data_IF_981661549651
#
_entry.id   IF_981661549651
#
_cell.length_a   1.000
_cell.length_b   1.000
_cell.length_c   1.000
_cell.angle_alpha   90.00
_cell.angle_beta   90.00
_cell.angle_gamma   90.00
#
_symmetry.space_group_name_H-M   'P 1'
#
loop_
_entity.id
_entity.type
_entity.pdbx_description
1 polymer ?
#
# COMPACT_ATOMS: atom_id res chain seq x y z
N UNK A 1 -7.74 -4.38 -1.54
CA UNK A 1 -8.78 -3.93 -1.40
C UNK A 1 -9.77 -4.25 0.07
N UNK A 2 -10.14 -3.06 0.69
CA UNK A 2 -11.10 -3.48 2.01
C UNK A 2 -12.22 -3.97 1.86
N UNK A 3 -12.44 -4.99 1.95
CA UNK A 3 -13.94 -5.83 1.96
C UNK A 3 -15.13 -5.74 3.15
N UNK A 4 -16.32 -5.66 2.85
CA UNK A 4 -17.07 -5.30 4.09
C UNK A 4 -16.85 -6.73 5.08
N UNK A 5 -16.75 -6.23 6.46
CA UNK A 5 -16.44 -7.40 7.12
C UNK A 5 -14.81 -7.35 7.68
N UNK A 6 -14.50 -6.91 6.72
CA UNK A 6 -12.92 -6.79 7.47
C UNK A 6 -11.99 -5.46 7.83
N UNK A 7 -10.79 -5.28 8.76
CA UNK A 7 -10.38 -4.19 9.40
C UNK A 7 -9.21 -3.96 8.31
N UNK A 8 -8.55 -2.82 8.07
CA UNK A 8 -7.84 -2.36 7.74
C UNK A 8 -6.57 -2.84 7.57
N UNK A 9 -6.10 -3.16 8.78
CA UNK A 9 -4.99 -4.26 9.56
C UNK A 9 -5.17 -5.44 8.60
N UNK A 10 -6.46 -6.53 8.93
CA UNK A 10 -6.54 -7.49 8.17
C UNK A 10 -6.30 -7.73 6.79
N UNK A 11 -7.31 -6.21 5.77
CA UNK A 11 -6.91 -6.00 4.84
C UNK A 11 -5.45 -6.06 4.04
N UNK A 12 -4.55 -4.89 5.38
CA UNK A 12 -3.24 -5.01 5.14
C UNK A 12 -2.31 -5.90 4.15
N UNK A 13 -2.16 -7.02 5.78
CA UNK A 13 -1.98 -8.21 6.00
C UNK A 13 -2.01 -9.07 4.69
N UNK A 14 -3.16 -9.43 4.00
CA UNK A 14 -4.07 -9.94 3.15
C UNK A 14 -3.30 -9.63 2.21
N UNK A 15 -3.41 -8.83 1.63
CA UNK A 15 -2.70 -7.86 -0.01
C UNK A 15 -1.01 -7.87 0.12
N UNK A 16 -0.37 -7.75 1.31
CA UNK A 16 0.96 -8.06 1.46
C UNK A 16 1.13 -9.35 1.08
N UNK A 17 0.54 -10.07 1.79
CA UNK A 17 0.73 -11.70 1.52
C UNK A 17 0.56 -11.92 0.12
N UNK A 18 -0.70 -11.56 -0.25
CA UNK A 18 -1.19 -11.90 -1.36
C UNK A 18 -0.18 -11.64 -2.97
N UNK A 19 0.32 -10.15 -2.62
CA UNK A 19 1.10 -9.86 -3.79
C UNK A 19 2.71 -10.01 -3.79
N UNK A 20 3.40 -9.61 -2.36
CA UNK A 20 4.68 -10.48 -2.11
C UNK A 20 5.37 -11.50 -1.48
N UNK A 21 4.19 -12.27 -0.87
CA UNK A 21 4.19 -13.42 -0.11
C UNK A 21 5.03 -13.21 1.00
N UNK A 22 5.35 -11.77 1.72
CA UNK A 22 5.50 -11.37 2.74
C UNK A 22 4.80 -11.68 3.93
N UNK A 23 5.10 -11.94 4.96
CA UNK A 23 4.26 -12.06 6.29
C UNK A 23 4.49 -11.13 7.30
N UNK A 24 4.09 -9.96 7.60
CA UNK A 24 3.87 -9.13 8.25
C UNK A 24 4.03 -9.39 10.00
N UNK A 25 4.66 -9.07 10.69
CA UNK A 25 4.62 -9.17 12.18
C UNK A 25 3.63 -8.45 12.64
N UNK A 26 2.65 -9.69 13.24
CA UNK A 26 1.63 -9.23 14.52
C UNK A 26 1.22 -8.34 15.11
N UNK A 27 0.44 -7.07 15.13
CA UNK A 27 0.36 -6.01 15.54
C UNK A 27 1.68 -4.80 15.74
N UNK A 28 2.43 -5.21 14.41
CA UNK A 28 3.73 -4.16 14.42
C UNK A 28 2.98 -3.34 13.23
N UNK A 29 1.80 -2.57 13.51
CA UNK A 29 1.58 -1.37 12.10
C UNK A 29 1.31 0.16 12.83
N UNK A 30 2.03 0.79 12.50
CA UNK A 30 2.30 2.26 12.72
C UNK A 30 1.10 2.97 11.61
N UNK A 31 0.09 3.58 11.89
CA UNK A 31 -0.45 4.28 10.89
C UNK A 31 -0.04 5.31 10.76
N UNK A 32 0.79 5.87 9.12
CA UNK A 32 1.26 6.87 8.88
C UNK A 32 0.56 8.08 8.44
N UNK A 33 -0.60 7.55 7.71
CA UNK A 33 -1.55 8.86 7.54
C UNK A 33 -3.09 8.13 6.22
N UNK A 34 -3.33 8.93 5.82
CA UNK A 34 -4.42 8.17 5.03
C UNK A 34 -4.73 9.88 4.14
N UNK A 35 -4.41 9.43 2.67
CA UNK A 35 -4.52 10.60 2.06
C UNK A 35 -5.78 10.11 0.26
N UNK A 36 -6.23 11.04 -0.39
CA UNK A 36 -7.23 10.61 -1.70
C UNK A 36 -6.24 10.73 -2.61
N UNK A 37 -6.30 9.39 -3.25
CA UNK A 37 -5.42 9.64 -4.74
C UNK A 37 -6.57 10.61 -5.41
N UNK A 38 -5.01 10.45 -6.66
CA UNK A 38 -5.40 11.35 -7.81
C UNK A 38 -6.53 10.39 -8.77
N UNK A 39 -6.70 9.26 -8.53
CA UNK A 39 -8.00 7.94 -8.96
C UNK A 39 -9.04 8.80 -9.00
N UNK A 40 -9.86 8.72 -9.83
CA UNK A 40 -11.12 8.88 -10.10
C UNK A 40 -11.98 8.33 -10.93
N UNK A 41 -13.15 7.09 -10.06
CA UNK A 41 -13.41 6.04 -10.64
C UNK A 41 -14.97 6.77 -10.33
N UNK A 42 -15.30 6.40 -12.20
CA UNK A 42 -16.97 6.97 -12.54
C UNK A 42 -17.38 5.63 -12.10
N UNK A 43 -18.83 6.25 -11.74
CA UNK A 43 -20.04 5.34 -11.49
C UNK A 43 -21.41 6.09 -12.26
N UNK A 44 -22.60 5.60 -12.49
CA UNK A 44 -23.56 6.02 -12.95
C UNK A 44 -24.02 7.40 -12.39
N UNK A 45 -24.03 7.53 -10.96
CA UNK A 45 -24.04 8.52 -10.29
C UNK A 45 -23.51 9.59 -10.14
N UNK A 46 -22.20 9.48 -10.84
CA UNK A 46 -21.08 10.40 -10.24
C UNK A 46 -19.49 9.99 -10.50
N UNK A 47 -18.48 10.55 -9.61
CA UNK A 47 -16.97 10.14 -9.67
C UNK A 47 -16.88 9.97 -8.23
N UNK A 48 -15.85 8.69 -8.00
CA UNK A 48 -15.84 8.36 -6.51
C UNK A 48 -14.27 8.84 -6.30
N UNK A 49 -13.61 8.70 -5.38
CA UNK A 49 -12.05 8.87 -4.74
C UNK A 49 -11.57 8.06 -4.61
N UNK A 50 -10.96 6.86 -4.52
CA UNK A 50 -9.86 5.96 -3.29
C UNK A 50 -9.07 7.02 -2.25
N UNK A 51 -9.69 6.46 -1.55
CA UNK A 51 -8.51 6.82 -0.29
C UNK A 51 -7.42 5.50 0.35
N UNK A 52 -6.48 6.04 -0.12
CA UNK A 52 -5.67 5.60 0.69
C UNK A 52 -4.67 5.84 2.31
N UNK A 53 -4.63 4.33 2.48
CA UNK A 53 -4.55 4.33 4.28
C UNK A 53 -2.53 3.85 4.13
N UNK A 54 -1.91 4.49 4.62
CA UNK A 54 -0.46 4.62 4.55
C UNK A 54 0.33 3.74 6.56
N UNK A 55 0.32 2.70 5.62
CA UNK A 55 1.02 2.06 6.98
C UNK A 55 2.53 1.63 7.76
N UNK A 56 3.24 2.08 8.13
CA UNK A 56 4.48 1.13 8.61
C UNK A 56 4.67 -0.02 9.25
N UNK A 57 5.22 -0.96 8.53
CA UNK A 57 5.17 -2.53 9.02
C UNK A 57 6.20 -3.20 9.51
N UNK A 58 6.25 -3.98 9.97
CA UNK A 58 8.13 -5.09 9.83
C UNK A 58 7.65 -6.38 9.69
N UNK A 59 7.96 -7.32 8.87
CA UNK A 59 8.24 -8.49 8.85
C UNK A 59 8.86 -9.79 9.59
N UNK A 60 8.59 -10.60 9.41
CA UNK A 60 9.01 -11.80 10.50
C UNK A 60 9.92 -12.38 9.82
N UNK A 61 10.87 -12.36 8.76
CA UNK A 61 11.91 -13.25 8.44
C UNK A 61 13.09 -11.83 7.65
N UNK A 62 13.60 -12.78 6.88
CA UNK A 62 14.85 -12.29 5.64
C UNK A 62 13.95 -12.33 4.46
N UNK A 63 13.51 -10.46 3.97
CA UNK A 63 12.23 -10.89 3.07
C UNK A 63 12.62 -11.38 1.67
N UNK A 64 12.41 -12.88 1.37
CA UNK A 64 11.91 -13.34 -0.43
C UNK A 64 10.70 -12.49 -0.62
N UNK A 65 10.92 -11.50 -1.66
CA UNK A 65 9.61 -11.28 -2.32
C UNK A 65 9.36 -12.77 -3.55
N UNK A 66 8.10 -13.14 -3.24
CA UNK A 66 7.49 -14.07 -4.64
C UNK A 66 6.34 -13.06 -4.77
N UNK A 67 6.13 -12.75 -6.17
CA UNK A 67 4.96 -12.14 -6.90
C UNK A 67 4.23 -12.57 -7.10
N UNK A 68 2.53 -12.11 -7.03
CA UNK A 68 1.45 -12.75 -7.48
C UNK A 68 1.67 -12.34 -8.59
N UNK A 69 0.65 -13.22 -9.98
CA UNK A 69 0.76 -13.12 -11.43
C UNK A 69 0.17 -11.48 -11.89
N UNK A 70 -0.28 -11.17 -11.17
CA UNK A 70 -0.86 -9.43 -10.88
C UNK A 70 0.81 -8.78 -11.26
N UNK A 71 1.83 -9.25 -10.78
CA UNK A 71 3.28 -8.11 -11.01
C UNK A 71 4.17 -8.58 -11.65
N UNK A 72 4.68 -8.19 -12.19
CA UNK A 72 5.83 -7.98 -13.16
C UNK A 72 7.19 -8.22 -12.12
N UNK A 73 7.59 -6.70 -11.09
CA UNK A 73 8.42 -7.15 -10.66
C UNK A 73 8.58 -5.66 -9.69
N UNK A 74 9.51 -6.21 -8.50
CA UNK A 74 9.62 -5.87 -7.46
C UNK A 74 11.49 -5.25 -6.86
N UNK A 75 11.33 -4.29 -6.13
CA UNK A 75 12.88 -4.32 -5.17
C UNK A 75 12.80 -3.49 -4.22
N UNK A 76 13.77 -3.63 -3.42
CA UNK A 76 13.98 -2.53 -2.15
C UNK A 76 14.59 -1.58 -2.59
N UNK A 77 13.97 -0.26 -1.87
CA UNK A 77 13.74 1.28 -2.45
C UNK A 77 14.40 1.67 -0.98
N UNK A 78 15.05 2.66 -1.26
CA UNK A 78 15.41 3.73 -0.48
C UNK A 78 14.02 4.74 -0.35
N UNK A 79 14.15 5.37 1.14
CA UNK A 79 12.76 6.30 0.78
C UNK A 79 12.91 7.43 -0.23
N UNK A 80 14.32 7.66 -0.30
CA UNK A 80 14.08 9.32 -1.68
C UNK A 80 14.34 8.11 -2.71
N UNK A 81 14.36 6.64 -3.32
CA UNK A 81 14.18 6.28 -4.34
C UNK A 81 13.09 6.45 -4.56
N UNK A 82 12.41 5.76 -3.52
CA UNK A 82 10.67 5.56 -3.28
C UNK A 82 10.15 6.43 -3.88
N UNK A 83 9.84 7.91 -2.99
CA UNK A 83 8.99 9.02 -3.35
C UNK A 83 9.89 9.28 -4.93
N UNK A 84 10.78 9.54 -5.50
CA UNK A 84 10.64 9.90 -6.49
C UNK A 84 9.90 8.75 -7.69
N UNK A 85 10.24 7.48 -7.73
CA UNK A 85 8.94 6.31 -8.54
C UNK A 85 7.47 7.03 -8.12
N UNK A 86 7.36 6.98 -7.16
CA UNK A 86 6.09 7.22 -6.82
C UNK A 86 5.43 8.53 -7.21
N UNK A 87 5.77 9.79 -7.69
CA UNK A 87 5.83 10.92 -7.63
C UNK A 87 4.46 10.81 -8.82
N UNK A 88 4.39 9.84 -9.77
CA UNK A 88 3.53 9.64 -11.04
C UNK A 88 2.54 9.31 -10.75
N UNK A 89 2.31 8.72 -9.80
CA UNK A 89 1.00 8.09 -9.43
C UNK A 89 -0.19 7.89 -8.39
N UNK A 90 1.60 8.94 -7.39
CA UNK A 90 0.20 9.88 -6.09
C UNK A 90 0.82 11.23 -6.20
N UNK A 91 -0.26 11.38 -5.06
CA UNK A 91 -0.27 12.62 -4.74
C UNK A 91 1.01 13.48 -3.88
N UNK A 92 1.81 14.51 -3.84
CA UNK A 92 2.70 15.33 -2.87
C UNK A 92 2.41 14.79 -1.78
N UNK A 93 1.32 15.04 -1.23
CA UNK A 93 0.67 14.52 0.12
C UNK A 93 1.42 12.98 0.49
N UNK A 94 0.54 12.47 -0.33
CA UNK A 94 1.29 10.42 0.01
C UNK A 94 2.89 10.64 0.44
N UNK A 95 3.31 11.89 -0.96
CA UNK A 95 5.08 11.00 -1.13
C UNK A 95 5.39 11.88 0.25
N UNK A 96 4.73 12.62 0.72
CA UNK A 96 5.92 13.53 2.10
C UNK A 96 5.52 12.49 3.06
N UNK A 97 4.94 11.32 3.38
CA UNK A 97 4.34 10.65 4.37
C UNK A 97 5.48 9.31 3.99
N UNK A 98 6.11 9.09 3.29
CA UNK A 98 7.70 8.43 2.99
C UNK A 98 8.85 8.79 3.68
N UNK A 99 9.44 8.56 5.00
CA UNK A 99 10.54 8.98 5.32
C UNK A 99 11.72 7.64 6.19
#
# INVERSE_FOLDING_TARGET
>A
RISLATTIETTLEREVLEETGLQLQKRSFTNVGATISNIRIPLPTGEVGLILFVFKCLWEETPIIQLSTEHTEAWWATPEEAQKGLTTKYPSEFISLIK
#
